data_IF_406934143832
#
_entry.id   IF_406934143832
#
_cell.length_a   1.000
_cell.length_b   1.000
_cell.length_c   1.000
_cell.angle_alpha   90.00
_cell.angle_beta   90.00
_cell.angle_gamma   90.00
#
_symmetry.space_group_name_H-M   'P 1'
#
loop_
_entity.id
_entity.type
_entity.pdbx_description
1 polymer ?
#
# COMPACT_ATOMS: atom_id res chain seq x y z
N UNK A 1 -0.32 8.20 7.78
CA UNK A 1 1.32 8.53 6.64
C UNK A 1 1.36 9.78 6.50
N UNK A 2 0.02 10.69 6.18
CA UNK A 2 0.37 12.35 6.36
C UNK A 2 1.27 12.79 6.97
N UNK A 3 1.41 12.66 8.57
CA UNK A 3 2.13 13.19 9.07
C UNK A 3 3.79 13.42 9.86
N UNK A 4 4.19 12.19 8.53
CA UNK A 4 5.37 11.82 7.99
C UNK A 4 5.58 12.80 6.97
N UNK A 5 4.92 12.78 5.92
CA UNK A 5 4.59 13.92 4.72
C UNK A 5 4.96 15.36 4.67
N UNK A 6 3.81 15.40 6.26
CA UNK A 6 3.79 17.31 6.60
C UNK A 6 5.28 17.22 7.72
N UNK A 7 6.38 16.57 7.38
CA UNK A 7 7.15 16.50 8.83
C UNK A 7 6.65 16.92 10.12
N UNK A 8 5.96 16.66 10.71
CA UNK A 8 5.11 16.90 12.11
C UNK A 8 5.64 15.25 12.83
N UNK A 9 5.78 13.96 12.18
CA UNK A 9 6.95 12.93 12.25
C UNK A 9 8.04 12.84 11.58
N UNK A 10 9.14 12.61 11.96
CA UNK A 10 10.35 12.01 11.11
C UNK A 10 9.96 10.57 10.75
N UNK A 11 10.46 10.40 9.80
CA UNK A 11 10.60 9.08 8.93
C UNK A 11 10.60 7.92 10.02
N UNK A 12 10.90 6.90 10.24
CA UNK A 12 10.53 5.78 11.23
C UNK A 12 12.12 5.15 11.08
N UNK A 13 12.65 5.09 9.78
CA UNK A 13 13.84 4.30 9.91
C UNK A 13 14.41 6.05 9.12
N UNK A 14 16.10 5.82 9.16
CA UNK A 14 16.89 6.30 8.79
C UNK A 14 17.18 6.22 7.12
N UNK A 15 17.01 7.03 6.20
CA UNK A 15 17.17 7.20 4.65
C UNK A 15 15.90 6.70 4.01
N UNK A 16 14.93 6.05 4.55
CA UNK A 16 13.64 6.21 3.94
C UNK A 16 13.13 7.24 3.64
N UNK A 17 11.70 7.29 2.75
CA UNK A 17 11.39 7.89 2.37
C UNK A 17 10.05 8.59 3.49
N UNK A 18 9.18 9.76 3.28
CA UNK A 18 8.34 10.17 4.41
C UNK A 18 6.95 9.47 3.79
N UNK A 19 6.79 8.84 2.83
CA UNK A 19 5.55 8.53 2.27
C UNK A 19 5.85 6.53 2.43
N UNK A 20 6.91 5.87 2.62
CA UNK A 20 7.26 4.85 2.66
C UNK A 20 6.53 3.99 3.25
N UNK A 21 5.69 3.13 3.38
CA UNK A 21 4.86 2.13 3.53
C UNK A 21 5.39 1.43 4.76
N UNK A 22 6.47 1.51 5.12
CA UNK A 22 7.24 1.09 6.85
C UNK A 22 7.02 1.77 7.61
N UNK A 23 6.48 2.90 7.18
CA UNK A 23 6.25 4.16 8.08
C UNK A 23 4.88 3.99 8.89
N UNK A 24 3.74 3.28 7.72
CA UNK A 24 2.82 3.08 8.51
C UNK A 24 2.79 1.98 9.47
N UNK A 25 3.04 0.81 9.08
CA UNK A 25 3.12 -0.56 9.93
C UNK A 25 3.96 -0.40 11.22
N UNK A 26 5.12 0.25 11.44
CA UNK A 26 5.57 0.91 12.48
C UNK A 26 4.67 1.61 13.06
N UNK A 27 4.44 2.70 12.92
CA UNK A 27 3.05 3.42 13.43
C UNK A 27 2.01 2.65 14.31
N UNK A 28 1.64 2.11 13.50
CA UNK A 28 0.45 0.77 13.82
C UNK A 28 1.61 -0.55 15.00
N UNK A 29 2.41 -0.25 15.34
CA UNK A 29 3.08 -1.00 16.38
C UNK A 29 3.17 -2.46 15.91
N UNK A 30 3.52 -2.98 14.39
CA UNK A 30 3.48 -3.87 13.94
C UNK A 30 5.19 -4.34 13.98
N UNK A 31 5.35 -5.14 13.94
CA UNK A 31 6.54 -5.88 13.72
C UNK A 31 7.01 -6.30 12.20
N UNK A 32 7.76 -6.02 11.50
CA UNK A 32 7.51 -6.90 9.85
C UNK A 32 8.62 -7.55 10.07
N UNK A 33 9.44 -7.97 10.67
CA UNK A 33 10.55 -8.91 10.83
C UNK A 33 11.51 -9.07 9.63
N UNK A 34 11.20 -10.12 8.70
CA UNK A 34 12.09 -10.42 7.30
C UNK A 34 10.94 -9.73 6.64
N UNK A 35 9.87 -9.26 6.74
CA UNK A 35 9.06 -8.93 5.87
C UNK A 35 9.36 -7.86 4.83
N UNK A 36 9.08 -8.10 2.98
CA UNK A 36 9.75 -6.99 2.57
C UNK A 36 8.68 -6.16 2.27
N UNK A 37 9.43 -4.46 2.24
CA UNK A 37 8.89 -3.30 2.37
C UNK A 37 9.17 -2.54 1.53
N UNK A 38 8.63 -2.20 0.01
CA UNK A 38 9.42 -1.28 -0.87
C UNK A 38 8.57 -0.35 -1.48
N UNK A 39 7.20 -0.29 -1.29
CA UNK A 39 6.26 0.75 -1.50
C UNK A 39 6.33 2.58 -0.66
N UNK A 40 5.86 3.12 -1.52
CA UNK A 40 5.61 4.22 -1.31
C UNK A 40 4.06 4.73 -2.09
N UNK A 41 3.25 5.12 -0.97
CA UNK A 41 2.36 5.46 -0.50
C UNK A 41 1.39 6.71 -1.27
N UNK A 42 1.25 6.59 -2.06
CA UNK A 42 0.54 8.24 -2.74
C UNK A 42 -0.98 8.38 -2.41
N UNK A 43 -1.63 7.64 -2.13
CA UNK A 43 -2.84 7.73 -0.88
C UNK A 43 -3.30 6.46 -0.37
N UNK A 44 -4.15 6.62 0.52
CA UNK A 44 -4.03 5.83 1.71
C UNK A 44 -5.23 6.38 2.62
N UNK A 45 -6.47 5.96 2.01
CA UNK A 45 -8.07 6.68 2.87
C UNK A 45 -8.71 5.10 3.49
N UNK A 46 -9.28 5.84 4.68
CA UNK A 46 -10.28 4.81 5.68
C UNK A 46 -11.19 5.21 5.33
N UNK A 47 -12.19 4.41 4.73
CA UNK A 47 -13.55 4.30 4.65
C UNK A 47 -14.50 3.57 5.48
N UNK A 48 -15.86 3.80 5.89
CA UNK A 48 -17.12 2.57 6.09
C UNK A 48 -16.53 1.57 5.84
N UNK A 49 -15.63 0.07 6.53
CA UNK A 49 -15.74 -0.98 6.26
C UNK A 49 -14.19 -1.42 5.59
N UNK A 50 -13.97 -0.58 4.66
CA UNK A 50 -12.46 -0.55 3.88
C UNK A 50 -11.68 0.31 3.30
N UNK A 51 -10.33 0.02 3.16
CA UNK A 51 -9.21 0.81 3.38
C UNK A 51 -8.61 0.53 1.95
N UNK A 52 -8.38 2.00 1.07
CA UNK A 52 -8.30 2.41 -0.01
C UNK A 52 -6.64 2.82 0.25
N UNK A 53 -5.85 1.66 -0.83
CA UNK A 53 -3.91 2.51 -1.05
C UNK A 53 -4.05 2.59 -2.59
N UNK A 54 -3.54 3.74 -2.69
CA UNK A 54 -2.89 3.77 -3.91
C UNK A 54 -0.71 3.82 -3.62
N UNK A 55 -0.19 3.05 -4.06
CA UNK A 55 1.28 3.42 -3.83
C UNK A 55 2.14 3.08 -5.30
N UNK A 56 3.64 3.56 -4.93
CA UNK A 56 4.64 3.24 -6.09
C UNK A 56 4.94 1.91 -5.68
N UNK A 57 5.11 1.15 -5.91
CA UNK A 57 5.81 -0.12 -5.56
C UNK A 57 6.13 -1.31 -6.89
N UNK A 58 7.94 -2.25 -6.66
CA UNK A 58 7.76 -3.08 -7.26
C UNK A 58 6.69 -3.91 -7.35
N UNK A 59 5.97 -4.08 -8.86
CA UNK A 59 4.96 -5.09 -8.66
C UNK A 59 4.75 -6.87 -7.64
N UNK A 60 3.88 -6.31 -6.89
CA UNK A 60 3.56 -7.82 -5.98
C UNK A 60 4.71 -7.91 -5.30
N UNK A 61 5.92 -7.67 -4.88
CA UNK A 61 7.12 -7.86 -4.01
C UNK A 61 6.58 -7.24 -2.95
N UNK A 62 6.07 -6.69 -2.40
CA UNK A 62 5.87 -5.79 -1.11
C UNK A 62 4.87 -7.01 -0.54
N UNK A 63 5.11 -7.06 1.06
CA UNK A 63 4.49 -7.94 1.98
C UNK A 63 3.54 -6.88 2.54
N UNK A 64 3.56 -5.43 2.37
CA UNK A 64 2.39 -4.38 3.37
C UNK A 64 1.18 -4.55 3.45
N UNK A 65 0.31 -5.54 2.08
CA UNK A 65 -0.99 -5.82 2.44
C UNK A 65 -1.22 -6.80 3.09
N UNK A 66 -0.28 -8.02 3.08
CA UNK A 66 0.17 -9.06 3.96
C UNK A 66 -0.41 -8.58 6.00
N UNK A 67 0.59 -7.93 6.10
CA UNK A 67 1.17 -7.27 7.71
C UNK A 67 -0.10 -6.85 8.01
N UNK A 68 -0.82 -5.27 7.01
CA UNK A 68 -2.37 -4.90 6.81
C UNK A 68 -3.06 -5.54 7.58
N UNK A 69 -3.70 -6.42 6.47
CA UNK A 69 -4.73 -7.80 6.86
C UNK A 69 -4.20 -9.00 8.11
N UNK A 70 -3.25 -8.53 8.57
CA UNK A 70 -3.00 -9.43 9.74
C UNK A 70 -3.24 -8.54 10.56
N UNK A 71 -3.01 -7.20 10.70
CA UNK A 71 -3.51 -6.53 12.02
C UNK A 71 -4.72 -6.68 11.73
N UNK A 72 -5.68 -6.36 11.10
CA UNK A 72 -7.03 -5.63 10.84
C UNK A 72 -7.80 -6.56 10.06
N UNK A 73 -7.97 -8.07 10.64
CA UNK A 73 -8.84 -9.18 10.05
C UNK A 73 -10.38 -8.73 9.92
N UNK A 74 -11.16 -7.81 9.90
CA UNK A 74 -12.43 -7.09 9.77
C UNK A 74 -12.49 -5.95 8.79
N UNK A 75 -11.22 -5.75 8.32
CA UNK A 75 -10.96 -4.58 7.18
C UNK A 75 -11.06 -5.13 5.76
N UNK A 76 -12.33 -5.08 4.34
CA UNK A 76 -11.27 -5.07 3.61
C UNK A 76 -10.28 -3.80 2.92
N UNK A 77 -9.43 -4.25 2.18
CA UNK A 77 -8.55 -3.60 1.64
C UNK A 77 -8.34 -4.00 0.33
N UNK A 78 -8.70 -2.46 -0.52
CA UNK A 78 -8.39 -2.46 -1.83
C UNK A 78 -6.74 -1.87 -2.19
N UNK A 79 -6.63 -1.97 -3.07
CA UNK A 79 -5.29 -1.16 -3.59
C UNK A 79 -5.08 -1.27 -5.16
N UNK A 80 -4.51 -0.24 -5.55
CA UNK A 80 -3.92 -0.45 -7.15
C UNK A 80 -2.47 0.19 -7.02
N UNK A 81 -1.53 -0.45 -7.75
CA UNK A 81 0.11 -0.07 -7.44
C UNK A 81 0.46 0.14 -8.62
N UNK A 82 1.45 0.86 -9.23
CA UNK A 82 2.24 1.17 -10.20
C UNK A 82 3.65 0.81 -10.03
N UNK A 83 4.35 0.06 -11.06
CA UNK A 83 5.72 -0.19 -10.74
C UNK A 83 6.16 0.48 -11.91
N UNK A 84 6.93 1.76 -11.34
CA UNK A 84 7.34 2.80 -12.29
C UNK A 84 8.39 1.92 -12.99
N UNK A 85 9.27 0.97 -12.83
CA UNK A 85 10.51 0.39 -13.86
C UNK A 85 9.83 -0.38 -14.51
N UNK A 86 8.71 -0.82 -14.69
CA UNK A 86 8.00 -1.58 -16.34
C UNK A 86 6.61 -1.33 -16.29
N UNK A 87 6.47 0.12 -16.17
CA UNK A 87 4.91 0.60 -16.48
C UNK A 87 3.71 0.23 -15.96
N UNK A 88 3.65 -0.78 -14.78
CA UNK A 88 3.19 -2.07 -14.90
C UNK A 88 2.28 -1.70 -13.86
N UNK A 89 0.43 -1.91 -13.76
CA UNK A 89 -0.37 -1.34 -12.76
C UNK A 89 -0.98 -2.81 -12.50
N UNK A 90 -1.71 -2.89 -11.03
CA UNK A 90 -1.81 -3.75 -10.19
C UNK A 90 -3.00 -3.66 -9.59
N UNK A 91 -4.25 -3.96 -9.41
CA UNK A 91 -4.94 -3.84 -8.20
C UNK A 91 -5.80 -5.26 -8.32
N UNK A 92 -6.37 -5.17 -6.72
CA UNK A 92 -7.43 -6.06 -6.32
C UNK A 92 -8.46 -5.81 -6.94
N UNK A 93 -8.93 -4.77 -7.28
CA UNK A 93 -10.23 -4.31 -7.86
C UNK A 93 -10.78 -4.63 -9.07
N UNK A 94 -11.11 -6.29 -9.25
CA UNK A 94 -11.84 -6.81 -10.02
C UNK A 94 -12.76 -6.40 -10.91
N UNK A 95 -13.72 -5.89 -10.19
CA UNK A 95 -14.83 -5.16 -11.11
C UNK A 95 -14.92 -3.32 -11.16
N UNK A 96 -13.68 -2.71 -10.99
CA UNK A 96 -13.58 -1.49 -11.46
C UNK A 96 -14.34 -0.35 -10.64
N UNK A 97 -14.67 -0.75 -8.97
CA UNK A 97 -15.24 0.53 -8.83
C UNK A 97 -15.22 1.23 -7.75
N UNK A 98 -13.21 0.80 -7.30
CA UNK A 98 -12.99 1.65 -6.36
C UNK A 98 -11.75 2.41 -7.13
N UNK A 99 -11.15 1.96 -7.82
CA UNK A 99 -9.97 2.58 -8.81
C UNK A 99 -10.85 3.07 -10.08
N UNK A 100 -10.84 4.48 -10.64
CA UNK A 100 -11.56 4.16 -12.23
C UNK A 100 -10.75 5.07 -12.74
N UNK A 101 -9.36 5.14 -12.09
CA UNK A 101 -7.90 6.01 -13.48
C UNK A 101 -6.66 5.02 -13.79
N UNK A 102 -7.24 4.10 -13.61
CA UNK A 102 -6.55 3.19 -13.97
C UNK A 102 -6.27 2.74 -15.14
N UNK A 103 -4.79 2.48 -16.12
CA UNK A 103 -5.04 1.93 -17.65
C UNK A 103 -5.80 1.27 -17.65
N UNK A 104 -6.44 0.88 -19.17
CA UNK A 104 -6.89 -0.37 -19.71
C UNK A 104 -6.08 -1.48 -19.67
N UNK A 105 -4.90 -1.37 -19.75
CA UNK A 105 -4.27 -2.73 -19.43
C UNK A 105 -3.43 -3.33 -18.02
N UNK A 106 -4.45 -2.88 -17.08
CA UNK A 106 -4.22 -2.93 -15.37
C UNK A 106 -3.96 -4.74 -15.59
N UNK A 107 -3.43 -4.92 -14.41
CA UNK A 107 -3.21 -6.52 -14.13
C UNK A 107 -4.59 -6.36 -12.80
N UNK A 108 -4.94 -7.71 -12.71
CA UNK A 108 -5.62 -8.17 -11.63
C UNK A 108 -5.09 -8.88 -10.91
N UNK A 109 -4.84 -8.44 -9.66
CA UNK A 109 -3.93 -9.39 -8.56
C UNK A 109 -4.71 -10.52 -8.48
N UNK A 110 -4.04 -11.28 -7.90
CA UNK A 110 -4.25 -12.75 -7.67
C UNK A 110 -5.26 -12.76 -6.00
N UNK A 111 -6.09 -13.70 -6.09
CA UNK A 111 -7.67 -13.40 -4.91
C UNK A 111 -6.78 -13.88 -3.50
N UNK A 112 -5.22 -14.43 -3.52
CA UNK A 112 -4.46 -14.78 -2.61
C UNK A 112 -3.57 -14.53 -1.99
N UNK A 113 -3.16 -12.82 -2.91
CA UNK A 113 -2.64 -11.80 -2.50
C UNK A 113 -3.03 -11.23 -1.99
#
# INVERSE_FOLDING_TARGET
>A
YQTFIQKERPAMEEDEADDWEGNIILALGVDYGTCNLCGNIKKCELSEGFLYIEAEELALITDFRVLLKNRFKDLEIYFATEDPENETYVTNDADGKHFHDLPDDHFIAPLDY
#
